data_IF_006849291731
#
_entry.id   IF_006849291731
#
_cell.length_a   1.000
_cell.length_b   1.000
_cell.length_c   1.000
_cell.angle_alpha   90.00
_cell.angle_beta   90.00
_cell.angle_gamma   90.00
#
_symmetry.space_group_name_H-M   'P 1'
#
loop_
_entity.id
_entity.type
_entity.pdbx_description
1 polymer ?
#
# COMPACT_ATOMS: atom_id res chain seq x y z
N UNK A 1 -9.10 -11.89 -4.63
CA UNK A 1 -10.62 -12.03 -3.95
C UNK A 1 -11.54 -12.94 -4.80
N UNK A 2 -12.01 -13.36 -4.07
CA UNK A 2 -13.08 -14.97 -4.56
C UNK A 2 -14.73 -15.24 -3.77
N UNK A 3 -13.90 -15.20 -2.52
CA UNK A 3 -15.35 -15.66 -1.20
C UNK A 3 -15.37 -15.54 -0.06
N UNK A 4 -15.34 -14.35 -0.03
CA UNK A 4 -14.86 -13.61 1.72
C UNK A 4 -15.06 -12.04 2.19
N UNK A 5 -16.02 -11.77 1.40
CA UNK A 5 -16.82 -10.09 2.65
C UNK A 5 -18.14 -9.61 1.82
N UNK A 6 -19.00 -11.12 1.96
CA UNK A 6 -20.73 -10.36 2.38
C UNK A 6 -20.74 -10.07 4.00
N UNK A 7 -20.01 -10.00 3.88
CA UNK A 7 -19.80 -9.31 5.76
C UNK A 7 -19.34 -8.14 5.63
N UNK A 8 -20.09 -7.33 6.27
CA UNK A 8 -19.97 -6.03 6.91
C UNK A 8 -18.18 -6.35 7.72
N UNK A 9 -17.34 -6.53 7.08
CA UNK A 9 -15.91 -6.03 7.92
C UNK A 9 -15.70 -5.11 8.75
N UNK A 10 -15.70 -5.42 9.74
CA UNK A 10 -15.35 -4.24 11.00
C UNK A 10 -13.86 -3.45 10.40
N UNK A 11 -13.79 -2.28 11.01
CA UNK A 11 -12.85 -1.37 11.18
C UNK A 11 -11.31 -2.43 10.83
N UNK A 12 -11.42 -3.32 11.39
CA UNK A 12 -9.88 -3.88 11.97
C UNK A 12 -9.64 -4.36 9.99
N UNK A 13 -10.67 -4.90 9.01
CA UNK A 13 -9.58 -5.43 7.29
C UNK A 13 -9.29 -4.37 7.08
N UNK A 14 -9.71 -2.80 7.29
CA UNK A 14 -8.87 -2.17 5.95
C UNK A 14 -7.31 -1.53 7.47
N UNK A 15 -7.46 -1.66 8.51
CA UNK A 15 -6.49 -1.77 9.84
C UNK A 15 -5.00 -2.95 9.18
N UNK A 16 -6.07 -3.87 9.02
CA UNK A 16 -4.93 -5.40 8.33
C UNK A 16 -4.48 -4.75 7.14
N UNK A 17 -5.19 -4.52 6.15
CA UNK A 17 -4.71 -4.19 5.03
C UNK A 17 -3.57 -3.11 4.66
N UNK A 18 -3.61 -1.96 5.43
CA UNK A 18 -2.79 -0.72 6.21
C UNK A 18 -1.41 -1.47 6.75
N UNK A 19 -1.66 -2.07 7.18
CA UNK A 19 -0.40 -2.30 7.78
C UNK A 19 0.34 -3.57 7.08
N UNK A 20 -0.17 -4.43 6.29
CA UNK A 20 0.53 -5.10 5.59
C UNK A 20 0.89 -4.29 3.90
N UNK A 21 -0.12 -3.48 3.22
CA UNK A 21 0.32 -2.48 2.69
C UNK A 21 1.95 -1.79 3.24
N UNK A 22 1.82 -0.89 4.49
CA UNK A 22 2.73 -0.42 4.83
C UNK A 22 4.03 -1.28 5.22
N UNK A 23 3.77 -2.55 5.71
CA UNK A 23 5.25 -3.58 5.60
C UNK A 23 5.73 -3.75 4.71
N UNK A 24 4.71 -4.43 2.84
CA UNK A 24 5.36 -4.52 1.71
C UNK A 24 5.73 -3.03 1.10
N UNK A 25 5.38 -2.03 1.60
CA UNK A 25 6.25 -0.43 0.53
C UNK A 25 7.51 -0.50 2.09
N UNK A 26 7.91 -0.80 2.74
CA UNK A 26 9.11 -1.24 3.68
C UNK A 26 9.89 -1.69 2.85
N UNK A 27 9.39 -3.03 2.55
CA UNK A 27 10.27 -4.21 2.13
C UNK A 27 10.73 -3.51 0.43
N UNK A 28 9.69 -3.11 -0.30
CA UNK A 28 10.47 -2.16 -1.12
C UNK A 28 11.35 -1.40 -1.42
N UNK A 29 11.20 -0.67 -0.48
CA UNK A 29 12.06 0.72 -0.22
C UNK A 29 13.25 0.34 -0.11
N UNK A 30 13.61 -0.68 1.17
CA UNK A 30 14.81 -1.37 1.38
C UNK A 30 15.54 -1.84 -0.13
N UNK A 31 14.71 -2.76 -0.48
CA UNK A 31 15.58 -3.60 -1.71
C UNK A 31 15.84 -2.07 -3.30
N UNK A 32 14.90 -1.38 -2.85
CA UNK A 32 15.05 0.03 -4.00
C UNK A 32 16.16 1.00 -3.34
N UNK A 33 16.64 0.46 -2.25
CA UNK A 33 18.10 1.28 -1.34
C UNK A 33 19.40 0.18 -2.06
N UNK A 34 19.22 -0.78 -2.49
CA UNK A 34 20.15 -1.92 -3.03
C UNK A 34 20.06 -2.17 -4.36
N UNK A 35 19.14 -1.32 -5.08
CA UNK A 35 19.01 -1.58 -6.03
C UNK A 35 19.71 0.32 -7.13
N UNK A 36 19.74 0.93 -6.43
CA UNK A 36 19.83 2.27 -6.33
C UNK A 36 18.56 3.19 -7.35
N UNK A 37 17.57 2.46 -7.33
CA UNK A 37 15.83 2.97 -8.07
C UNK A 37 15.87 3.99 -7.20
N UNK A 38 16.03 4.91 -7.46
CA UNK A 38 15.34 6.67 -6.96
C UNK A 38 13.92 6.61 -7.00
N UNK A 39 12.84 6.88 -8.18
CA UNK A 39 12.09 6.69 -8.10
C UNK A 39 10.96 5.63 -6.90
N UNK A 40 11.63 4.39 -7.18
CA UNK A 40 10.85 3.85 -6.46
C UNK A 40 10.70 3.86 -4.60
N UNK A 41 12.31 4.96 -4.60
CA UNK A 41 12.92 4.72 -3.20
C UNK A 41 10.96 6.00 -2.47
N UNK A 42 11.30 7.38 -3.50
CA UNK A 42 10.00 8.25 -3.41
C UNK A 42 8.81 7.99 -3.59
N UNK A 43 8.60 7.08 -4.31
CA UNK A 43 6.94 6.54 -4.63
C UNK A 43 6.30 5.58 -3.31
N UNK A 44 7.26 4.82 -3.03
CA UNK A 44 7.32 3.56 -1.95
C UNK A 44 7.11 4.23 -0.42
N UNK A 45 8.06 5.59 -0.02
CA UNK A 45 7.95 6.16 1.16
C UNK A 45 6.73 6.93 1.21
N UNK A 46 6.06 7.87 0.21
CA UNK A 46 4.86 8.39 0.17
C UNK A 46 3.41 7.37 0.54
N UNK A 47 3.63 6.02 -0.19
CA UNK A 47 2.75 4.96 0.14
C UNK A 47 2.79 4.68 1.36
N UNK A 48 3.52 4.36 1.95
CA UNK A 48 4.36 3.63 3.34
C UNK A 48 3.48 4.82 4.33
N UNK A 49 3.84 6.11 4.04
CA UNK A 49 3.09 7.28 4.71
C UNK A 49 1.76 7.36 4.54
N UNK A 50 1.49 7.10 3.90
CA UNK A 50 -0.48 7.10 3.51
C UNK A 50 -1.29 6.21 3.94
N UNK A 51 -0.17 4.51 4.22
CA UNK A 51 -1.01 3.38 4.32
C UNK A 51 -0.50 3.40 5.62
N UNK A 52 0.08 3.89 6.43
CA UNK A 52 0.89 4.50 8.01
C UNK A 52 -0.88 4.20 8.74
N UNK A 53 -0.95 2.78 9.58
CA UNK A 53 -1.83 2.25 10.78
C UNK A 53 -1.57 3.12 11.53
N UNK A 54 -0.35 3.63 11.83
CA UNK A 54 -0.40 4.94 13.18
C UNK A 54 -1.10 6.10 13.14
N UNK A 55 -1.41 6.55 11.51
CA UNK A 55 -1.77 7.97 11.08
C UNK A 55 -2.92 7.78 10.49
N UNK A 56 -4.10 7.14 10.48
CA UNK A 56 -5.10 6.58 9.87
C UNK A 56 -5.97 8.08 9.17
N UNK A 57 -5.48 7.98 7.87
CA UNK A 57 -6.10 9.25 6.93
C UNK A 57 -7.54 8.90 6.48
N UNK A 58 -8.44 9.25 7.20
CA UNK A 58 -10.27 9.74 7.24
C UNK A 58 -10.89 10.03 5.85
N UNK A 59 -10.50 9.15 4.65
CA UNK A 59 -11.14 9.62 3.73
C UNK A 59 -11.78 8.99 3.19
N UNK A 60 -13.40 9.52 2.22
CA UNK A 60 -14.24 8.81 1.38
C UNK A 60 -13.47 7.24 1.16
N UNK A 61 -14.78 6.60 1.06
CA UNK A 61 -14.20 5.26 0.19
C UNK A 61 -14.45 5.36 -1.41
N UNK A 62 -14.61 6.25 -2.21
CA UNK A 62 -14.98 6.82 -3.22
C UNK A 62 -13.32 7.01 -3.62
N UNK A 63 -12.60 8.16 -2.56
CA UNK A 63 -11.53 8.11 -3.08
C UNK A 63 -9.90 7.64 -2.62
N UNK A 64 -10.46 6.40 -1.66
CA UNK A 64 -9.49 5.31 -1.56
C UNK A 64 -9.32 4.46 -2.23
N UNK A 65 -10.60 4.35 -2.71
CA UNK A 65 -10.43 3.33 -4.20
C UNK A 65 -9.55 3.71 -5.41
N UNK A 66 -9.41 4.76 -5.55
CA UNK A 66 -8.25 4.98 -6.87
C UNK A 66 -7.11 5.14 -6.63
N UNK A 67 -6.70 5.47 -5.05
CA UNK A 67 -5.17 5.38 -4.54
C UNK A 67 -5.05 4.01 -4.60
N UNK A 68 -5.71 2.81 -3.96
CA UNK A 68 -5.70 1.46 -3.75
C UNK A 68 -5.35 0.80 -5.28
N UNK A 69 -5.86 0.99 -5.87
CA UNK A 69 -5.25 0.94 -7.74
C UNK A 69 -4.28 1.27 -8.10
N UNK A 70 -3.81 2.60 -7.79
CA UNK A 70 -2.80 3.30 -8.18
C UNK A 70 -1.64 2.82 -7.49
N UNK A 71 -1.60 2.58 -5.80
CA UNK A 71 -0.63 1.93 -5.35
C UNK A 71 -0.86 0.36 -6.04
N UNK A 72 -1.71 -0.27 -6.33
CA UNK A 72 -1.38 -1.94 -6.27
C UNK A 72 -0.59 -1.76 -7.63
N UNK A 73 -0.91 -0.65 -9.10
CA UNK A 73 0.11 -0.56 -9.95
C UNK A 73 1.27 -0.74 -9.67
N UNK A 74 1.86 0.50 -8.95
CA UNK A 74 3.01 0.63 -8.38
C UNK A 74 3.70 -0.55 -7.72
N UNK A 75 3.32 -1.39 -7.31
CA UNK A 75 3.68 -2.53 -6.35
C UNK A 75 3.75 -3.55 -7.58
N UNK A 76 3.33 -3.67 -8.58
CA UNK A 76 3.66 -4.65 -9.80
C UNK A 76 4.18 -4.32 -10.19
N UNK A 77 4.62 -2.92 -10.44
CA UNK A 77 5.82 -2.47 -11.36
C UNK A 77 6.65 -2.34 -10.55
N UNK A 78 7.40 -2.57 -9.36
CA UNK A 78 8.29 -2.77 -8.71
C UNK A 78 8.56 -3.85 -8.56
N UNK A 79 7.92 -4.86 -8.14
CA UNK A 79 8.06 -6.38 -8.45
C UNK A 79 9.15 -7.05 -9.75
N UNK A 80 8.84 -5.83 -10.64
CA UNK A 80 9.27 -6.22 -12.05
C UNK A 80 10.75 -5.92 -12.18
N UNK A 81 11.27 -4.98 -11.30
CA UNK A 81 12.84 -4.40 -11.46
C UNK A 81 13.17 -4.43 -10.48
N UNK A 82 12.68 -4.82 -9.24
CA UNK A 82 13.34 -5.36 -8.06
C UNK A 82 13.18 -7.27 -8.60
#
# INVERSE_FOLDING_TARGET
MLFGAVAEWPYGYYTLLRWITCIASTLVIFQAFEKNIDWAKVVFIVIAILFNPLAPIHLSRSTWIPIDIITAIFFISATRII
#
